data_IF_526760064703
#
_entry.id   IF_526760064703
#
_cell.length_a   1.000
_cell.length_b   1.000
_cell.length_c   1.000
_cell.angle_alpha   90.00
_cell.angle_beta   90.00
_cell.angle_gamma   90.00
#
_symmetry.space_group_name_H-M   'P 1'
#
loop_
_entity.id
_entity.type
_entity.pdbx_description
1 polymer ?
#
# COMPACT_ATOMS: atom_id res chain seq x y z
N UNK A 1 -22.28 -20.76 23.80
CA UNK A 1 -21.64 -21.45 22.67
C UNK A 1 -21.15 -19.96 21.31
N UNK A 2 -19.77 -19.72 22.10
CA UNK A 2 -19.65 -18.30 21.07
C UNK A 2 -19.49 -18.48 19.63
N UNK A 3 -20.35 -18.10 18.77
CA UNK A 3 -20.25 -18.24 17.53
C UNK A 3 -19.07 -17.42 16.52
N UNK A 4 -18.36 -18.54 16.57
CA UNK A 4 -17.08 -17.99 16.18
C UNK A 4 -17.07 -17.27 14.55
N UNK A 5 -17.15 -15.80 14.63
CA UNK A 5 -16.84 -15.05 13.23
C UNK A 5 -15.78 -15.85 12.27
N UNK A 6 -16.60 -16.51 11.02
CA UNK A 6 -15.03 -17.11 10.47
C UNK A 6 -14.03 -15.39 9.93
N UNK A 7 -13.05 -15.75 10.38
CA UNK A 7 -12.30 -14.65 9.77
C UNK A 7 -11.85 -14.80 8.38
N UNK A 8 -12.19 -13.64 7.13
CA UNK A 8 -11.65 -13.81 6.22
C UNK A 8 -10.06 -13.84 5.74
N UNK A 9 -9.58 -14.17 4.73
CA UNK A 9 -8.47 -14.45 4.29
C UNK A 9 -7.72 -13.09 4.13
N UNK A 10 -6.76 -12.75 4.78
CA UNK A 10 -5.37 -12.25 5.04
C UNK A 10 -4.52 -11.98 4.28
N UNK A 11 -3.57 -10.90 3.94
CA UNK A 11 -2.82 -10.80 3.32
C UNK A 11 -1.68 -12.01 2.81
N UNK A 12 -1.34 -12.36 4.27
CA UNK A 12 -0.46 -13.77 4.32
C UNK A 12 -0.83 -14.69 3.63
N UNK A 13 -1.92 -15.05 3.56
CA UNK A 13 -3.27 -16.22 2.59
C UNK A 13 -3.19 -15.83 1.28
N UNK A 14 -3.31 -14.71 1.03
CA UNK A 14 -3.22 -14.25 -0.78
C UNK A 14 -2.35 -14.14 -1.06
N UNK A 15 -1.00 -13.83 -0.57
CA UNK A 15 0.35 -14.11 -1.16
C UNK A 15 0.75 -15.45 -1.29
N UNK A 16 0.67 -16.33 -0.41
CA UNK A 16 0.83 -17.94 -0.36
C UNK A 16 -0.24 -18.30 -1.38
N UNK A 17 -1.44 -17.86 -1.32
CA UNK A 17 -2.35 -19.18 -2.61
C UNK A 17 -2.78 -18.40 -3.92
N UNK A 18 -2.58 -17.07 -3.90
CA UNK A 18 -2.37 -16.00 -5.41
C UNK A 18 -1.35 -16.10 -5.89
N UNK A 19 -0.22 -14.88 -4.56
CA UNK A 19 0.29 -13.88 -5.30
C UNK A 19 1.40 -14.83 -6.04
N UNK A 20 1.91 -15.79 -5.07
CA UNK A 20 3.02 -16.28 -5.12
C UNK A 20 2.98 -17.57 -6.44
N UNK A 21 1.66 -18.23 -6.26
CA UNK A 21 1.31 -19.47 -7.57
C UNK A 21 1.57 -18.50 -8.79
N UNK A 22 1.04 -17.34 -8.73
CA UNK A 22 1.14 -16.59 -9.89
C UNK A 22 1.84 -16.13 -10.95
N UNK A 23 3.11 -15.62 -9.80
CA UNK A 23 4.32 -15.22 -10.31
C UNK A 23 5.54 -16.23 -10.17
N UNK A 24 5.11 -17.58 -9.45
CA UNK A 24 6.53 -18.78 -9.80
C UNK A 24 6.88 -18.71 -10.88
N UNK A 25 6.57 -18.82 -12.29
CA UNK A 25 7.06 -19.03 -13.61
C UNK A 25 7.82 -17.54 -14.13
N UNK A 26 7.50 -16.98 -13.58
CA UNK A 26 8.25 -15.46 -14.00
C UNK A 26 9.22 -14.58 -13.49
N UNK A 27 9.20 -15.36 -11.72
CA UNK A 27 9.81 -14.68 -10.64
C UNK A 27 9.73 -13.40 -10.86
N UNK A 28 8.87 -12.50 -10.91
CA UNK A 28 8.24 -11.09 -10.68
C UNK A 28 7.40 -10.78 -9.36
N UNK A 29 6.81 -9.41 -9.66
CA UNK A 29 5.88 -8.81 -8.66
C UNK A 29 4.90 -9.08 -9.06
N UNK A 30 3.56 -9.08 -8.47
CA UNK A 30 2.44 -9.33 -9.05
C UNK A 30 1.83 -8.59 -10.00
N UNK A 31 2.20 -7.14 -10.02
CA UNK A 31 2.29 -6.10 -11.00
C UNK A 31 2.49 -5.86 -11.95
N UNK A 32 3.80 -6.74 -12.00
CA UNK A 32 4.39 -6.91 -13.35
C UNK A 32 4.52 -7.98 -14.28
N UNK A 33 4.05 -9.29 -13.81
CA UNK A 33 2.79 -10.05 -13.76
C UNK A 33 2.08 -9.86 -14.67
N UNK A 34 1.01 -9.04 -14.32
CA UNK A 34 -0.05 -8.50 -14.60
C UNK A 34 0.09 -7.85 -15.92
N UNK A 35 1.26 -7.21 -15.93
CA UNK A 35 1.29 -6.31 -17.15
C UNK A 35 2.22 -6.65 -18.20
N UNK A 36 3.06 -8.39 -17.66
CA UNK A 36 3.50 -9.14 -18.70
C UNK A 36 1.96 -9.85 -19.67
N UNK A 37 1.20 -10.17 -18.79
CA UNK A 37 0.26 -11.04 -19.06
C UNK A 37 -0.60 -10.27 -20.35
N UNK A 38 -1.04 -8.69 -19.79
CA UNK A 38 -2.03 -8.14 -20.73
C UNK A 38 -1.38 -7.69 -22.04
N UNK A 39 0.17 -7.46 -22.21
CA UNK A 39 1.31 -7.67 -23.01
C UNK A 39 1.36 -8.59 -23.87
N UNK A 40 1.19 -9.73 -23.19
CA UNK A 40 0.89 -11.20 -23.96
C UNK A 40 2.84 -11.11 -24.40
N UNK A 41 3.30 -10.70 -23.16
CA UNK A 41 4.68 -10.94 -23.05
C UNK A 41 5.37 -11.87 -21.70
N UNK A 42 6.74 -12.62 -22.16
CA UNK A 42 6.92 -13.85 -21.85
C UNK A 42 7.63 -13.23 -20.19
N UNK A 43 8.47 -12.28 -20.59
CA UNK A 43 9.55 -11.68 -20.11
C UNK A 43 9.56 -10.23 -19.68
N UNK A 44 10.24 -9.67 -18.06
CA UNK A 44 9.88 -8.11 -17.78
C UNK A 44 11.12 -7.55 -18.57
N UNK A 45 12.08 -8.28 -19.08
CA UNK A 45 12.78 -7.15 -20.12
C UNK A 45 12.46 -6.40 -21.38
N UNK A 46 10.90 -6.52 -21.58
CA UNK A 46 10.28 -5.60 -22.33
C UNK A 46 9.78 -5.00 -21.96
N UNK A 47 9.07 -4.94 -20.52
CA UNK A 47 8.62 -3.94 -19.61
C UNK A 47 9.04 -2.61 -19.15
N UNK A 48 8.47 -1.51 -20.11
CA UNK A 48 9.04 -0.01 -20.15
C UNK A 48 9.21 0.57 -19.60
N UNK A 49 7.76 0.84 -18.86
CA UNK A 49 6.53 1.69 -18.22
C UNK A 49 6.61 1.06 -17.06
N UNK A 50 6.72 1.68 -15.36
CA UNK A 50 6.38 1.46 -14.11
C UNK A 50 5.13 1.93 -13.96
N UNK A 51 4.16 1.35 -13.26
CA UNK A 51 2.72 1.67 -13.03
C UNK A 51 2.86 2.77 -12.31
N UNK A 52 2.16 3.98 -12.72
CA UNK A 52 2.27 5.10 -11.88
C UNK A 52 0.96 4.85 -10.80
N UNK A 53 1.63 5.41 -9.27
CA UNK A 53 1.27 5.21 -8.01
C UNK A 53 0.41 6.34 -7.63
N UNK A 54 -0.44 6.69 -7.25
CA UNK A 54 -1.17 7.51 -6.69
C UNK A 54 -0.84 7.63 -4.62
N UNK A 55 -1.04 6.74 -4.29
CA UNK A 55 -0.92 6.57 -3.03
C UNK A 55 -0.41 5.17 -2.31
N UNK A 56 0.73 5.57 -1.52
CA UNK A 56 1.21 4.67 -0.93
C UNK A 56 0.22 4.09 0.16
N UNK A 57 0.23 2.86 0.15
CA UNK A 57 -0.64 1.94 1.54
C UNK A 57 0.57 1.77 2.68
N UNK A 58 0.50 1.80 3.44
CA UNK A 58 1.12 1.31 5.13
C UNK A 58 -0.07 0.28 5.47
N UNK A 59 0.09 -0.94 5.98
CA UNK A 59 -0.75 -2.10 6.70
C UNK A 59 -0.27 -3.12 7.09
N UNK A 60 -0.97 -3.92 7.74
CA UNK A 60 -0.62 -4.74 8.44
C UNK A 60 -0.81 -5.97 7.38
N UNK A 61 -0.21 -7.02 6.92
CA UNK A 61 -0.84 -8.52 6.01
C UNK A 61 -1.88 -9.09 7.12
N UNK A 62 -1.65 -9.10 8.35
CA UNK A 62 -3.10 -9.82 9.42
C UNK A 62 -4.34 -9.36 9.49
N UNK A 63 -4.60 -8.10 8.89
CA UNK A 63 -5.73 -7.83 8.78
C UNK A 63 -6.83 -8.58 7.57
N UNK A 64 -7.68 -8.63 7.65
CA UNK A 64 -8.69 -9.36 6.66
C UNK A 64 -8.75 -8.45 5.70
N UNK A 65 -7.99 -9.28 4.17
CA UNK A 65 -8.33 -8.19 2.82
C UNK A 65 -8.93 -7.46 2.38
N UNK A 66 -10.13 -8.56 2.83
CA UNK A 66 -11.61 -7.33 2.73
C UNK A 66 -11.66 -5.79 2.95
N UNK A 67 -11.34 -5.93 4.54
CA UNK A 67 -11.38 -5.22 4.87
C UNK A 67 -10.66 -3.81 4.43
N UNK A 68 -9.51 -4.39 4.67
CA UNK A 68 -8.42 -3.29 3.84
C UNK A 68 -8.76 -2.88 2.73
N UNK A 69 -9.52 -3.22 1.42
CA UNK A 69 -9.49 -3.08 0.22
C UNK A 69 -11.09 -2.30 0.35
N UNK A 70 -12.08 -2.67 1.06
CA UNK A 70 -12.82 -1.85 2.06
C UNK A 70 -12.64 -0.47 2.14
N UNK A 71 -11.64 -0.06 3.08
CA UNK A 71 -10.72 0.48 3.44
C UNK A 71 -10.51 1.42 2.02
N UNK A 72 -9.63 1.24 1.71
CA UNK A 72 -8.90 1.98 -0.08
C UNK A 72 -10.14 1.85 -0.70
N UNK A 73 -11.61 1.63 -1.16
CA UNK A 73 -12.26 2.13 -1.40
C UNK A 73 -12.62 3.50 -0.96
N UNK A 74 -13.06 3.36 0.33
CA UNK A 74 -13.36 4.20 0.75
C UNK A 74 -12.32 5.58 1.26
N UNK A 75 -11.17 5.37 0.59
CA UNK A 75 -10.13 6.49 0.69
C UNK A 75 -10.21 7.51 -0.43
N UNK A 76 -10.55 6.38 -1.91
CA UNK A 76 -9.72 6.32 -2.83
C UNK A 76 -11.18 7.88 -3.04
N UNK A 77 -12.72 7.00 -2.65
CA UNK A 77 -14.56 7.91 -2.84
C UNK A 77 -13.94 9.55 -2.10
N UNK A 78 -13.53 9.84 -1.19
CA UNK A 78 -13.10 10.83 -0.39
C UNK A 78 -11.80 11.31 -1.18
N UNK A 79 -11.32 10.95 -1.92
CA UNK A 79 -10.36 11.83 -2.64
C UNK A 79 -11.18 11.93 -3.76
N UNK A 80 -11.80 11.64 -4.22
CA UNK A 80 -12.83 12.09 -5.58
C UNK A 80 -13.58 12.54 -5.48
N UNK A 81 -14.57 12.70 -4.06
CA UNK A 81 -15.57 13.21 -4.10
C UNK A 81 -15.84 15.16 -3.74
N UNK A 82 -14.70 15.48 -3.30
CA UNK A 82 -13.69 16.95 -3.27
C UNK A 82 -12.82 17.30 -2.57
N UNK A 83 -11.85 16.89 -2.37
CA UNK A 83 -10.50 16.93 -1.74
C UNK A 83 -9.74 17.01 -2.51
N UNK A 84 -9.11 16.54 -3.80
CA UNK A 84 -7.75 15.93 -4.68
C UNK A 84 -8.27 17.28 -5.48
N UNK A 85 -7.14 17.57 -6.81
CA UNK A 85 -7.55 18.19 -7.88
C UNK A 85 -7.87 17.84 -8.98
N UNK A 86 -7.84 16.52 -8.71
CA UNK A 86 -7.60 15.49 -9.86
C UNK A 86 -9.72 15.05 -9.85
N UNK A 87 -9.96 15.56 -10.99
CA UNK A 87 -11.27 15.12 -11.45
C UNK A 87 -11.15 13.74 -12.11
N UNK A 88 -11.29 12.78 -10.99
CA UNK A 88 -11.04 11.18 -11.65
C UNK A 88 -12.25 10.24 -10.82
N UNK A 89 -12.60 9.11 -11.29
CA UNK A 89 -13.60 8.27 -10.75
C UNK A 89 -12.72 7.51 -9.59
N UNK A 90 -13.06 7.10 -8.69
CA UNK A 90 -12.01 6.53 -7.62
C UNK A 90 -11.66 5.06 -8.23
N UNK A 91 -12.08 4.03 -9.01
CA UNK A 91 -12.14 3.02 -9.66
C UNK A 91 -10.40 3.13 -10.81
N UNK A 92 -10.35 4.44 -11.01
CA UNK A 92 -9.14 4.54 -11.74
C UNK A 92 -7.92 4.80 -10.72
N UNK A 93 -8.05 5.16 -9.11
CA UNK A 93 -7.28 5.10 -8.38
C UNK A 93 -6.46 4.03 -8.27
N UNK A 94 -4.32 4.36 -7.87
CA UNK A 94 -4.03 3.13 -8.27
C UNK A 94 -3.25 3.08 -6.78
N UNK A 95 -2.84 1.89 -6.51
CA UNK A 95 -2.21 1.93 -4.81
C UNK A 95 -1.20 1.15 -4.81
N UNK A 96 0.03 1.33 -4.30
CA UNK A 96 1.01 0.62 -4.02
C UNK A 96 1.15 0.13 -2.86
N UNK A 97 0.70 -1.40 -2.74
CA UNK A 97 0.80 -2.41 -1.71
C UNK A 97 1.59 -2.99 -2.11
N UNK A 98 2.48 -3.47 -0.58
CA UNK A 98 3.98 -3.77 -0.43
C UNK A 98 4.04 -5.76 -1.36
N UNK A 99 2.50 -6.26 -0.66
CA UNK A 99 2.79 -7.81 -1.43
C UNK A 99 2.54 -7.76 -3.09
N UNK A 100 1.93 -6.95 -3.52
CA UNK A 100 1.76 -6.61 -4.90
C UNK A 100 2.93 -6.35 -5.78
N UNK A 101 3.49 -5.42 -5.05
CA UNK A 101 4.18 -4.52 -5.66
C UNK A 101 5.43 -4.95 -5.33
N UNK A 102 5.68 -5.68 -4.23
CA UNK A 102 7.62 -5.99 -4.13
C UNK A 102 7.22 -7.64 -4.58
N UNK A 103 8.29 -7.55 -5.22
CA UNK A 103 8.74 -8.91 -5.77
C UNK A 103 8.71 -10.40 -4.53
N UNK A 104 8.04 -11.53 -4.25
CA UNK A 104 8.04 -12.10 -3.41
C UNK A 104 9.22 -13.18 -3.46
N UNK A 105 10.05 -13.62 -4.51
CA UNK A 105 10.79 -14.42 -4.66
C UNK A 105 11.76 -13.61 -4.26
N UNK A 106 12.40 -12.58 -4.32
CA UNK A 106 13.50 -11.62 -4.40
C UNK A 106 13.27 -10.37 -2.83
N UNK A 107 12.81 -10.81 -1.98
CA UNK A 107 12.66 -10.14 -0.97
C UNK A 107 13.75 -9.61 -0.27
N UNK A 108 14.73 -9.26 -0.48
CA UNK A 108 15.97 -9.07 -0.07
C UNK A 108 15.98 -7.16 -0.25
N UNK A 109 15.62 -7.16 -2.21
CA UNK A 109 15.30 -6.14 -2.65
C UNK A 109 14.10 -5.32 -2.15
N UNK A 110 13.93 -5.62 -0.95
CA UNK A 110 12.60 -4.54 -0.21
C UNK A 110 13.38 -4.56 0.85
N UNK A 111 14.37 -4.95 1.14
CA UNK A 111 14.82 -4.60 2.45
C UNK A 111 15.92 -3.54 2.38
N UNK A 112 16.33 -3.15 1.04
CA UNK A 112 17.77 -1.88 1.22
C UNK A 112 19.05 -2.62 0.38
N UNK A 113 19.95 -2.18 -0.49
CA UNK A 113 20.85 -2.97 -0.73
C UNK A 113 21.83 -2.34 0.08
N UNK A 114 22.77 -3.20 0.73
CA UNK A 114 24.40 -2.90 1.94
C UNK A 114 23.34 -2.43 3.07
N UNK A 115 22.35 -2.91 3.75
CA UNK A 115 21.94 -2.03 4.98
C UNK A 115 21.38 -0.55 4.84
N UNK A 116 21.27 0.24 3.02
CA UNK A 116 21.28 1.41 3.18
C UNK A 116 19.13 0.99 2.68
N UNK A 117 18.36 1.30 3.90
CA UNK A 117 17.15 1.29 3.80
C UNK A 117 16.61 2.18 2.60
N UNK A 118 17.25 3.25 2.39
CA UNK A 118 16.87 4.20 1.60
C UNK A 118 16.70 3.82 0.24
N UNK A 119 17.27 2.93 -0.24
CA UNK A 119 17.35 2.09 -1.71
C UNK A 119 16.58 0.79 -1.68
N UNK A 120 15.73 1.02 -0.80
CA UNK A 120 14.37 -0.39 -0.56
C UNK A 120 13.28 -0.04 -1.31
N UNK A 121 12.80 -0.61 -2.05
CA UNK A 121 11.52 -1.12 -2.79
C UNK A 121 10.69 -0.05 -2.19
N UNK A 122 10.18 0.49 -0.61
CA UNK A 122 9.34 0.93 0.52
C UNK A 122 9.51 2.72 0.03
N UNK A 123 10.98 2.36 0.58
CA UNK A 123 11.67 3.91 0.80
C UNK A 123 11.63 5.05 -0.87
N UNK A 124 11.66 3.93 -2.09
CA UNK A 124 11.62 4.29 -3.14
C UNK A 124 9.96 4.54 -3.69
N UNK A 125 9.23 3.89 -3.49
CA UNK A 125 7.53 3.78 -3.52
C UNK A 125 7.44 5.18 -3.15
N UNK A 126 7.79 5.30 -1.27
CA UNK A 126 7.10 6.34 -0.80
C UNK A 126 8.14 8.33 -1.36
N UNK A 127 8.96 8.52 -1.50
CA UNK A 127 9.54 9.13 -2.20
C UNK A 127 8.97 9.53 -3.61
N UNK A 128 8.31 8.75 -4.69
CA UNK A 128 7.88 8.50 -5.70
C UNK A 128 6.48 8.72 -5.31
N UNK A 129 5.24 8.83 -4.10
CA UNK A 129 4.31 8.60 -3.55
C UNK A 129 3.84 10.20 -2.95
N UNK A 130 3.35 11.44 -3.79
CA UNK A 130 2.53 12.68 -2.67
C UNK A 130 1.66 12.01 -1.67
N UNK A 131 1.23 11.30 -1.42
CA UNK A 131 -0.15 11.09 -0.96
C UNK A 131 0.27 9.11 -0.10
N UNK A 132 0.22 9.11 1.19
CA UNK A 132 -0.07 8.06 1.85
C UNK A 132 -1.05 7.69 2.77
N UNK A 133 -1.43 6.42 2.51
CA UNK A 133 -2.63 5.79 3.85
C UNK A 133 -2.05 4.78 4.42
N UNK A 134 -2.67 5.58 5.85
CA UNK A 134 -2.07 4.31 6.66
C UNK A 134 -3.94 3.23 7.26
N UNK A 135 -3.55 1.97 7.03
CA UNK A 135 -4.97 1.49 7.41
C UNK A 135 -4.77 1.03 8.64
N UNK A 136 -5.61 1.46 9.58
CA UNK A 136 -5.63 1.44 11.00
C UNK A 136 -6.70 0.18 11.01
N UNK A 137 -6.12 -1.23 11.35
CA UNK A 137 -6.77 -2.33 11.55
C UNK A 137 -7.28 -2.23 13.42
N UNK A 138 -8.42 -3.11 13.77
CA UNK A 138 -8.98 -2.94 14.93
C UNK A 138 -7.95 -2.76 16.55
N UNK A 139 -7.00 -3.44 16.51
CA UNK A 139 -6.15 -3.69 17.32
C UNK A 139 -4.89 -2.58 16.49
N UNK A 140 -4.95 -1.60 15.97
CA UNK A 140 -3.95 -1.06 15.44
C UNK A 140 -2.65 -1.61 15.47
N UNK A 141 -2.18 -2.65 14.71
CA UNK A 141 -1.36 -3.38 14.45
C UNK A 141 0.05 -2.96 13.90
N UNK A 142 -0.46 -2.11 12.98
CA UNK A 142 0.65 -1.68 12.50
C UNK A 142 1.51 -0.59 13.13
N UNK A 143 1.13 -0.12 14.43
CA UNK A 143 1.95 0.78 14.76
C UNK A 143 3.07 0.15 15.84
N UNK A 144 2.89 -1.59 16.12
CA UNK A 144 3.80 -2.69 16.28
C UNK A 144 5.08 -3.41 15.34
N UNK A 145 4.65 -2.77 14.17
CA UNK A 145 5.43 -3.26 12.96
C UNK A 145 6.29 -2.55 12.72
N UNK A 146 7.77 -3.06 12.59
CA UNK A 146 8.83 -2.38 12.67
C UNK A 146 8.63 -1.64 11.24
N UNK A 147 8.52 -2.25 10.01
CA UNK A 147 8.45 -2.03 8.70
C UNK A 147 6.83 -0.47 8.72
N UNK A 148 5.71 -1.30 9.02
CA UNK A 148 4.44 0.41 9.43
C UNK A 148 5.10 1.16 9.61
N UNK A 149 5.83 1.33 11.30
CA UNK A 149 6.37 2.17 12.01
C UNK A 149 7.44 3.01 11.17
N UNK A 150 8.16 2.37 10.56
CA UNK A 150 9.65 3.13 9.34
C UNK A 150 8.29 3.53 8.27
N UNK A 151 7.44 2.85 7.46
CA UNK A 151 6.89 3.58 6.20
C UNK A 151 6.31 5.28 6.79
N UNK A 152 5.84 5.04 7.98
CA UNK A 152 5.00 6.67 8.84
C UNK A 152 5.97 7.89 8.68
N UNK A 153 7.18 7.09 9.56
CA UNK A 153 8.19 8.06 10.33
C UNK A 153 8.93 8.48 8.60
N UNK A 154 9.10 7.47 8.03
CA UNK A 154 10.27 8.03 6.24
C UNK A 154 9.56 8.85 5.58
N UNK A 155 7.75 8.84 5.57
CA UNK A 155 7.09 9.50 4.82
C UNK A 155 7.15 10.84 5.58
N UNK A 156 7.27 11.29 6.81
CA UNK A 156 7.36 12.56 7.29
C UNK A 156 8.54 12.87 7.14
N UNK A 157 9.81 12.26 7.30
CA UNK A 157 10.92 12.97 6.90
C UNK A 157 11.31 13.28 5.54
N UNK A 158 10.75 12.77 4.79
CA UNK A 158 11.25 13.01 3.15
C UNK A 158 11.04 14.53 3.05
N UNK A 159 11.12 15.36 2.43
CA UNK A 159 11.42 16.88 1.51
C UNK A 159 9.94 17.04 1.01
N UNK A 160 9.32 18.29 1.57
CA UNK A 160 7.53 18.42 1.00
C UNK A 160 6.41 17.90 1.84
N UNK A 161 5.34 18.79 1.79
CA UNK A 161 4.48 18.15 2.41
C UNK A 161 3.81 16.55 1.80
N UNK A 162 4.27 15.53 2.26
CA UNK A 162 3.36 13.82 2.19
C UNK A 162 1.95 14.36 2.63
N UNK A 163 0.90 13.97 2.28
CA UNK A 163 -0.17 14.25 2.80
C UNK A 163 -0.76 12.58 3.44
N UNK A 164 -0.50 12.04 4.71
CA UNK A 164 -0.43 11.21 5.50
C UNK A 164 -1.66 11.09 5.93
N UNK A 165 -2.60 10.06 5.52
CA UNK A 165 -4.12 9.57 6.05
C UNK A 165 -4.39 8.57 6.86
N UNK A 166 -4.99 8.75 7.84
CA UNK A 166 -5.20 7.91 8.64
C UNK A 166 -6.55 7.36 8.46
N UNK A 167 -6.92 5.78 7.75
CA UNK A 167 -8.20 5.40 7.28
C UNK A 167 -8.59 3.84 8.30
N UNK A 168 -9.73 3.61 7.89
CA UNK A 168 -10.35 2.29 8.56
C UNK A 168 -11.52 1.76 7.72
N UNK A 169 -11.65 0.75 8.03
CA UNK A 169 -13.09 0.19 6.89
C UNK A 169 -14.35 0.91 7.24
N UNK A 170 -14.56 1.53 8.27
CA UNK A 170 -15.46 3.07 8.32
C UNK A 170 -15.35 4.34 8.14
N UNK A 171 -14.03 4.56 7.99
CA UNK A 171 -14.02 6.24 6.92
C UNK A 171 -12.18 6.44 7.03
N UNK A 172 -12.75 7.58 6.23
CA UNK A 172 -11.42 8.25 7.08
C UNK A 172 -11.17 8.98 8.66
N UNK A 173 -10.23 8.53 9.48
CA UNK A 173 -10.14 8.85 10.69
C UNK A 173 -9.41 10.07 10.85
N UNK A 174 -7.93 10.51 10.04
CA UNK A 174 -7.27 11.96 9.93
C UNK A 174 -7.71 12.04 8.45
N UNK A 175 -7.41 13.46 8.01
CA UNK A 175 -7.05 13.89 6.34
C UNK A 175 -5.41 14.44 6.54
N UNK A 176 -4.84 14.41 7.57
CA UNK A 176 -3.33 14.83 7.68
C UNK A 176 -2.94 16.33 7.48
N UNK A 177 -4.46 17.00 7.78
CA UNK A 177 -4.37 18.35 8.15
C UNK A 177 -4.52 19.51 9.28
N UNK A 178 -4.35 18.25 10.55
CA UNK A 178 -4.11 18.40 12.02
C UNK A 178 -3.29 19.23 12.60
N UNK A 179 -2.03 19.52 11.79
CA UNK A 179 -0.84 19.97 12.23
C UNK A 179 -0.43 21.40 12.46
N UNK A 180 -1.73 22.06 12.65
CA UNK A 180 -1.49 23.50 12.82
C UNK A 180 -3.36 24.30 13.45
N UNK A 181 -4.21 23.20 13.53
CA UNK A 181 -4.83 24.31 13.83
C UNK A 181 -6.02 23.68 15.29
N UNK A 182 -5.31 22.52 16.20
CA UNK A 182 -5.11 21.87 17.50
C UNK A 182 -4.19 22.37 18.43
N UNK A 183 -3.44 23.08 18.22
CA UNK A 183 -2.20 23.73 18.91
C UNK A 183 -2.29 25.29 19.26
N UNK A 184 -3.22 25.73 18.76
CA UNK A 184 -3.98 26.99 19.14
C UNK A 184 -5.13 27.60 20.23
N UNK A 185 -5.65 26.77 21.01
CA UNK A 185 -6.46 26.49 22.30
C UNK A 185 -5.24 26.44 23.64
#
# INVERSE_FOLDING_TARGET
GTTGSRQMRNLYEVNAEIIKPCCESSRTSYVEHLRLQQAGLSSASTCPIGVPVDTFVSHWWGEEFPMMVKTLKKYAKFRCDGHCRRQREWQAWSFWICAFANNQFAVDHATGLNGDVSTSAFAVALQNCQEMVAVIDPGAEIYKRIWCTFELFYADSLPGRRQIVLANHAGILSAGAATRATVQQ
#
